data_IF_415632368170
#
_entry.id   IF_415632368170
#
_cell.length_a   1.000
_cell.length_b   1.000
_cell.length_c   1.000
_cell.angle_alpha   90.00
_cell.angle_beta   90.00
_cell.angle_gamma   90.00
#
_symmetry.space_group_name_H-M   'P 1'
#
loop_
_entity.id
_entity.type
_entity.pdbx_description
1 polymer ?
#
# COMPACT_ATOMS: atom_id res chain seq x y z
N UNK A 1 -8.66 11.29 -12.58
CA UNK A 1 -7.60 10.98 -11.27
C UNK A 1 -6.52 12.50 -11.72
N UNK A 2 -6.80 13.68 -10.31
CA UNK A 2 -5.51 14.84 -10.35
C UNK A 2 -4.01 14.10 -9.76
N UNK A 3 -3.70 13.04 -8.57
CA UNK A 3 -3.06 12.57 -8.19
C UNK A 3 -3.13 11.24 -7.59
N UNK A 4 -2.44 11.04 -8.24
CA UNK A 4 -2.01 9.09 -7.17
C UNK A 4 -0.68 8.86 -7.06
N UNK A 5 -0.04 8.43 -5.93
CA UNK A 5 1.58 8.81 -6.53
C UNK A 5 1.83 7.51 -4.33
N UNK A 6 1.62 6.18 -4.85
CA UNK A 6 2.46 5.57 -4.22
C UNK A 6 3.91 5.39 -3.68
N UNK A 7 4.70 5.24 -2.88
CA UNK A 7 5.85 4.94 -2.59
C UNK A 7 6.04 3.86 -1.26
N UNK A 8 6.96 2.61 -1.09
CA UNK A 8 7.18 1.53 -0.62
C UNK A 8 8.45 2.23 0.18
N UNK A 9 8.47 2.22 1.64
CA UNK A 9 9.52 1.90 2.54
C UNK A 9 10.01 0.73 3.40
N UNK A 10 11.07 0.22 2.94
CA UNK A 10 11.37 -0.91 3.44
C UNK A 10 12.52 -0.32 4.69
N UNK A 11 11.90 -0.66 5.86
CA UNK A 11 13.15 -0.75 7.20
C UNK A 11 13.14 -1.84 7.53
N UNK A 12 14.56 -2.01 7.53
CA UNK A 12 15.35 -3.45 7.53
C UNK A 12 15.20 -3.33 9.87
N UNK A 13 14.67 -4.78 10.05
CA UNK A 13 14.54 -4.78 11.10
C UNK A 13 15.38 -5.62 12.37
N UNK A 14 15.75 -6.57 11.19
CA UNK A 14 17.29 -7.51 11.97
C UNK A 14 18.61 -7.66 10.54
N UNK A 15 19.00 -8.38 10.77
CA UNK A 15 20.13 -9.57 9.65
C UNK A 15 18.55 -9.89 8.37
N UNK A 16 17.57 -10.50 8.86
CA UNK A 16 16.64 -11.03 8.49
C UNK A 16 15.43 -10.54 8.79
N UNK A 17 14.75 -9.77 7.12
CA UNK A 17 13.26 -9.29 7.92
C UNK A 17 13.54 -7.53 7.90
N UNK A 18 12.06 -7.77 7.35
CA UNK A 18 11.72 -6.03 6.82
C UNK A 18 10.49 -5.29 7.12
N UNK A 19 10.25 -4.38 7.83
CA UNK A 19 8.84 -3.74 7.92
C UNK A 19 8.60 -2.94 6.38
N UNK A 20 7.61 -3.24 6.25
CA UNK A 20 7.03 -3.06 4.87
C UNK A 20 6.34 -1.99 5.39
N UNK A 21 6.33 -0.68 4.44
CA UNK A 21 5.27 0.31 5.15
C UNK A 21 5.03 1.22 3.37
N UNK A 22 3.42 1.33 3.66
CA UNK A 22 2.85 1.64 1.77
C UNK A 22 2.33 3.11 2.20
N UNK A 23 3.26 4.07 1.61
CA UNK A 23 2.32 5.59 1.73
C UNK A 23 1.79 6.05 0.46
N UNK A 24 0.87 6.33 -0.20
CA UNK A 24 -0.68 6.98 -0.69
C UNK A 24 -0.85 8.07 -0.80
N UNK A 25 -0.11 9.01 -1.66
CA UNK A 25 -0.74 10.32 -1.85
C UNK A 25 -1.92 10.44 -2.60
N UNK A 26 -3.13 10.91 -2.62
CA UNK A 26 -4.01 11.09 -3.97
C UNK A 26 -4.62 12.55 -3.63
N UNK A 27 -5.32 12.36 -4.60
CA UNK A 27 -6.55 13.51 -4.98
C UNK A 27 -6.93 12.82 -6.10
N UNK A 28 -8.23 13.03 -5.49
CA UNK A 28 -9.93 12.93 -6.60
C UNK A 28 -9.86 13.93 -7.64
N UNK A 29 -10.54 14.34 -8.69
CA UNK A 29 -11.18 15.20 -9.28
C UNK A 29 -13.13 15.16 -8.92
N UNK A 30 -13.49 14.20 -8.34
CA UNK A 30 -14.69 13.82 -8.21
C UNK A 30 -14.39 13.30 -6.35
N UNK A 31 -15.50 14.39 -5.44
CA UNK A 31 -15.76 14.65 -4.35
C UNK A 31 -16.30 12.84 -4.06
N UNK A 32 -17.15 12.12 -4.81
CA UNK A 32 -17.85 11.32 -4.16
C UNK A 32 -17.26 10.31 -4.32
N UNK A 33 -16.32 10.23 -5.38
CA UNK A 33 -14.83 8.70 -5.13
C UNK A 33 -13.92 9.30 -3.82
N UNK A 34 -13.94 10.22 -3.83
CA UNK A 34 -12.72 10.43 -2.70
C UNK A 34 -13.42 10.04 -1.29
N UNK A 35 -15.22 10.39 -1.43
CA UNK A 35 -15.74 10.03 0.12
C UNK A 35 -16.22 8.25 0.60
N UNK A 36 -16.03 7.84 -0.99
CA UNK A 36 -16.33 6.48 -0.89
C UNK A 36 -14.83 6.14 -0.27
N UNK A 37 -13.78 6.44 -0.88
CA UNK A 37 -12.35 5.85 -0.87
C UNK A 37 -11.98 6.35 0.38
N UNK A 38 -11.88 7.34 0.88
CA UNK A 38 -11.97 7.35 2.20
C UNK A 38 -12.36 6.30 3.60
N UNK A 39 -13.85 6.11 2.84
CA UNK A 39 -14.71 5.27 3.78
C UNK A 39 -14.31 4.23 4.12
N UNK A 40 -13.48 3.16 3.21
CA UNK A 40 -13.05 2.16 2.91
C UNK A 40 -11.15 2.09 2.53
N UNK A 41 -10.34 3.29 3.38
CA UNK A 41 -9.28 3.44 2.77
C UNK A 41 -8.18 2.39 3.31
N UNK A 42 -8.71 2.31 4.59
CA UNK A 42 -7.81 1.10 5.53
C UNK A 42 -7.86 -0.04 5.21
N UNK A 43 -8.93 -0.67 4.67
CA UNK A 43 -9.14 -2.02 3.89
C UNK A 43 -8.52 -1.69 2.36
N UNK A 44 -8.44 -0.97 1.62
CA UNK A 44 -7.75 -1.03 0.42
C UNK A 44 -5.94 -0.97 0.64
N UNK A 45 -5.83 -0.01 1.76
CA UNK A 45 -4.04 -0.56 1.82
C UNK A 45 -3.64 -1.45 2.44
N UNK A 46 -4.53 -2.17 3.62
CA UNK A 46 -4.26 -3.29 3.80
C UNK A 46 -4.34 -4.20 2.82
N UNK A 47 -5.28 -4.72 2.13
CA UNK A 47 -5.00 -5.62 0.89
C UNK A 47 -3.77 -5.40 0.08
N UNK A 48 -3.37 -3.79 -0.23
CA UNK A 48 -2.28 -3.84 -1.00
C UNK A 48 -1.03 -4.36 -0.10
N UNK A 49 -0.79 -3.93 0.94
CA UNK A 49 0.13 -4.51 1.75
C UNK A 49 0.34 -6.07 1.61
N UNK A 50 -1.35 -6.84 2.07
CA UNK A 50 -0.99 -8.17 2.09
C UNK A 50 -0.60 -8.59 0.57
N UNK A 51 -1.30 -7.98 -0.30
CA UNK A 51 -0.57 -8.78 -1.64
C UNK A 51 0.71 -8.79 -2.18
N UNK A 52 1.17 -7.43 -1.57
CA UNK A 52 2.44 -6.98 -1.63
C UNK A 52 3.50 -8.54 -1.26
N UNK A 53 3.07 -8.59 0.16
CA UNK A 53 3.70 -9.51 0.94
C UNK A 53 3.83 -11.01 0.80
N UNK A 54 2.52 -11.37 0.13
CA UNK A 54 2.09 -12.49 -0.51
C UNK A 54 2.73 -12.63 -2.16
N UNK A 55 2.71 -11.46 -2.74
CA UNK A 55 3.58 -12.06 -3.88
C UNK A 55 5.32 -11.91 -3.86
N UNK A 56 5.91 -11.68 -2.75
CA UNK A 56 7.04 -10.99 -2.08
C UNK A 56 7.34 -12.75 -2.05
N UNK A 57 6.11 -13.56 -1.11
CA UNK A 57 6.82 -15.08 -0.72
C UNK A 57 6.78 -16.09 -1.82
N UNK A 58 5.72 -15.85 -2.45
CA UNK A 58 5.84 -16.21 -4.18
C UNK A 58 7.32 -16.53 -5.18
N UNK A 59 7.40 -15.16 -5.04
CA UNK A 59 8.78 -15.04 -6.18
C UNK A 59 10.23 -15.47 -5.29
N UNK A 60 10.54 -15.38 -3.79
CA UNK A 60 11.50 -15.10 -2.93
C UNK A 60 11.33 -16.70 -2.03
N UNK A 61 10.53 -17.28 -2.14
CA UNK A 61 10.46 -18.44 -1.39
C UNK A 61 11.07 -19.19 -1.99
N UNK A 62 12.83 -19.66 -2.23
CA UNK A 62 13.63 -20.39 -2.09
C UNK A 62 14.22 -20.73 -1.12
#
# INVERSE_FOLDING_TARGET
>A
FMHLKGHWIFTPLAEYGCKVDFKLDYKFSNIIIEKVIGAVFEFVIKNIVDSFVKKAHEIYRK
#
